data_IF_997768438379
#
_entry.id   IF_997768438379
#
_cell.length_a   1.000
_cell.length_b   1.000
_cell.length_c   1.000
_cell.angle_alpha   90.00
_cell.angle_beta   90.00
_cell.angle_gamma   90.00
#
_symmetry.space_group_name_H-M   'P 1'
#
loop_
_entity.id
_entity.type
_entity.pdbx_description
1 polymer ?
#
# COMPACT_ATOMS: atom_id res chain seq x y z
N UNK A 1 -2.94 -1.71 -33.61
CA UNK A 1 -4.13 -2.73 -34.10
C UNK A 1 -3.03 -2.39 -35.61
N UNK A 2 -2.57 -2.94 -36.43
CA UNK A 2 -2.45 -2.65 -37.88
C UNK A 2 -3.16 -3.23 -38.75
N UNK A 3 -3.22 -2.47 -39.93
CA UNK A 3 -4.60 -2.78 -40.91
C UNK A 3 -3.39 -2.63 -42.30
N UNK A 4 -2.75 -3.90 -42.97
CA UNK A 4 -2.34 -3.35 -44.38
C UNK A 4 -3.48 -3.96 -45.42
N UNK A 5 -3.25 -2.89 -46.73
CA UNK A 5 -4.15 -3.14 -47.53
C UNK A 5 -3.57 -2.89 -48.94
N UNK A 6 -3.79 -3.80 -49.74
CA UNK A 6 -2.79 -3.65 -51.48
C UNK A 6 -3.87 -2.66 -51.98
N UNK A 7 -3.06 -1.66 -52.73
CA UNK A 7 -3.66 -0.65 -53.40
C UNK A 7 -4.27 -1.71 -55.01
N UNK A 8 -5.32 -0.62 -54.81
CA UNK A 8 -6.21 -1.52 -55.95
C UNK A 8 -5.43 -1.58 -57.28
N UNK A 9 -5.01 -2.93 -58.39
CA UNK A 9 -4.14 -2.56 -59.24
C UNK A 9 -5.66 -2.39 -60.37
N UNK A 10 -4.83 -1.64 -61.80
CA UNK A 10 -5.78 -2.52 -63.08
C UNK A 10 -6.42 -3.54 -63.31
N UNK A 11 -5.67 -4.64 -62.81
CA UNK A 11 -6.31 -5.91 -63.35
C UNK A 11 -7.51 -6.51 -62.39
N UNK A 12 -7.86 -5.56 -61.14
CA UNK A 12 -8.95 -5.84 -59.81
C UNK A 12 -9.91 -5.14 -60.66
N UNK A 13 -10.15 -3.57 -61.65
CA UNK A 13 -11.15 -2.76 -62.31
C UNK A 13 -11.56 -4.27 -62.99
N UNK A 14 -10.86 -4.57 -64.23
CA UNK A 14 -10.97 -5.13 -65.03
C UNK A 14 -11.82 -6.47 -64.58
N UNK A 15 -11.46 -7.12 -63.92
CA UNK A 15 -11.94 -7.95 -62.97
C UNK A 15 -13.32 -8.46 -62.18
N UNK A 16 -13.57 -6.80 -62.07
CA UNK A 16 -15.19 -6.51 -61.51
C UNK A 16 -14.92 -6.94 -59.74
N UNK A 17 -13.33 -6.69 -59.51
CA UNK A 17 -13.65 -6.80 -57.90
C UNK A 17 -13.92 -5.73 -57.12
N UNK A 18 -14.74 -5.07 -56.79
CA UNK A 18 -15.30 -4.28 -56.28
C UNK A 18 -14.85 -4.04 -54.46
N UNK A 19 -14.74 -5.00 -54.14
CA UNK A 19 -14.04 -5.33 -52.87
C UNK A 19 -13.36 -5.72 -52.23
N UNK A 20 -12.29 -5.89 -51.83
CA UNK A 20 -11.18 -6.99 -51.10
C UNK A 20 -11.37 -6.89 -49.56
N UNK A 21 -11.18 -7.66 -48.98
CA UNK A 21 -11.26 -8.23 -47.46
C UNK A 21 -10.45 -7.72 -46.67
N UNK A 22 -10.30 -6.88 -46.00
CA UNK A 22 -9.53 -6.15 -44.94
C UNK A 22 -9.21 -7.12 -43.77
N UNK A 23 -8.25 -7.47 -43.43
CA UNK A 23 -8.52 -8.40 -41.78
C UNK A 23 -7.68 -7.35 -41.16
N UNK A 24 -8.48 -6.96 -39.97
CA UNK A 24 -7.43 -6.24 -38.74
C UNK A 24 -7.68 -7.34 -37.48
N UNK A 25 -5.78 -7.33 -37.23
CA UNK A 25 -6.15 -8.30 -35.71
C UNK A 25 -5.66 -7.03 -34.62
N UNK A 26 -6.79 -6.90 -33.81
CA UNK A 26 -6.59 -6.01 -32.88
C UNK A 26 -6.20 -7.01 -31.49
N UNK A 27 -5.22 -7.48 -30.44
CA UNK A 27 -5.20 -7.70 -29.24
C UNK A 27 -5.47 -6.10 -28.43
N UNK A 28 -6.11 -6.39 -27.23
CA UNK A 28 -5.66 -5.79 -25.51
C UNK A 28 -5.82 -6.79 -24.54
N UNK A 29 -4.57 -6.62 -23.84
CA UNK A 29 -4.28 -7.28 -22.43
C UNK A 29 -4.67 -6.20 -21.32
N UNK A 30 -4.96 -6.87 -20.68
CA UNK A 30 -4.93 -6.15 -19.10
C UNK A 30 -4.44 -6.38 -18.04
N UNK A 31 -3.61 -5.97 -16.92
CA UNK A 31 -2.63 -6.57 -16.49
C UNK A 31 -3.91 -7.11 -15.03
N UNK A 32 -3.65 -7.92 -14.52
CA UNK A 32 -4.05 -8.30 -12.92
C UNK A 32 -4.31 -7.14 -12.02
N UNK A 33 -5.67 -6.87 -11.43
CA UNK A 33 -5.63 -5.71 -11.38
C UNK A 33 -5.69 -6.21 -9.71
N UNK A 34 -5.21 -5.44 -8.56
CA UNK A 34 -5.38 -5.28 -7.53
C UNK A 34 -7.08 -5.41 -7.02
N UNK A 35 -7.53 -6.27 -6.24
CA UNK A 35 -8.83 -6.26 -5.62
C UNK A 35 -9.00 -6.29 -4.04
N UNK A 36 -8.14 -6.62 -3.51
CA UNK A 36 -8.16 -6.67 -2.06
C UNK A 36 -6.71 -6.66 -1.68
N UNK A 37 -6.35 -5.56 -0.47
CA UNK A 37 -5.27 -5.44 0.22
C UNK A 37 -5.41 -5.42 1.61
N UNK A 38 -4.22 -6.52 1.60
CA UNK A 38 -4.25 -6.91 3.57
C UNK A 38 -3.22 -6.21 3.82
N UNK A 39 -3.32 -5.25 4.93
CA UNK A 39 -2.72 -4.32 5.81
C UNK A 39 -2.00 -5.21 7.20
N UNK A 40 -0.47 -5.60 6.73
CA UNK A 40 -0.21 -5.85 8.53
C UNK A 40 0.66 -5.34 8.96
N UNK A 41 0.41 -4.77 10.09
CA UNK A 41 1.41 -3.97 10.97
C UNK A 41 2.78 -5.02 11.65
N UNK A 42 3.76 -4.29 11.10
CA UNK A 42 4.76 -5.18 11.79
C UNK A 42 5.83 -4.35 13.32
N UNK A 43 5.69 -3.45 13.28
CA UNK A 43 6.07 -2.34 14.23
C UNK A 43 6.17 -0.91 13.90
N UNK A 44 5.37 -0.28 14.89
CA UNK A 44 5.32 1.48 15.17
C UNK A 44 6.36 1.77 17.15
N UNK A 45 6.54 3.01 15.91
CA UNK A 45 7.20 3.16 17.16
C UNK A 45 7.37 5.20 17.25
N UNK A 46 7.78 5.93 18.22
CA UNK A 46 7.92 7.39 18.41
C UNK A 46 7.59 7.98 19.56
N UNK A 47 7.77 8.97 19.59
CA UNK A 47 7.42 9.71 20.70
C UNK A 47 6.62 10.85 21.20
N UNK A 48 5.30 10.60 19.71
CA UNK A 48 4.11 11.01 19.56
C UNK A 48 3.22 10.07 19.39
N UNK A 49 1.90 10.40 19.71
CA UNK A 49 0.65 9.72 18.44
C UNK A 49 0.74 9.69 17.41
N UNK A 50 0.52 9.08 16.59
CA UNK A 50 0.57 9.43 14.98
C UNK A 50 -1.04 8.56 14.76
N UNK A 51 -1.12 8.88 13.37
CA UNK A 51 -2.54 8.03 12.75
C UNK A 51 -1.92 8.10 11.09
N UNK A 52 -2.03 6.60 10.93
CA UNK A 52 -2.38 6.43 9.47
C UNK A 52 -2.91 6.18 8.89
N UNK A 53 -3.48 7.12 7.41
CA UNK A 53 -5.08 6.55 6.94
C UNK A 53 -4.59 6.47 5.38
N UNK A 54 -5.12 5.20 5.21
CA UNK A 54 -5.23 5.01 3.88
C UNK A 54 -6.65 5.08 3.34
N UNK A 55 -6.05 6.28 2.16
CA UNK A 55 -7.68 7.06 1.63
C UNK A 55 -7.76 6.10 0.29
N UNK A 56 -8.73 5.89 -0.43
CA UNK A 56 -9.28 5.36 -1.92
C UNK A 56 -9.90 6.05 -2.31
N UNK A 57 -10.02 6.47 -4.00
CA UNK A 57 -10.20 7.02 -4.65
C UNK A 57 -11.06 6.23 -5.81
N UNK A 58 -12.62 6.30 -5.56
CA UNK A 58 -13.63 5.49 -6.79
C UNK A 58 -13.34 5.77 -8.00
N UNK A 59 -13.03 4.67 -8.91
CA UNK A 59 -13.70 5.51 -10.65
C UNK A 59 -14.26 6.62 -10.64
N UNK A 60 -14.00 7.58 -11.86
CA UNK A 60 -14.57 8.32 -11.80
C UNK A 60 -15.14 9.42 -10.78
N UNK A 61 -14.41 9.14 -9.25
CA UNK A 61 -14.30 10.33 -8.40
C UNK A 61 -13.72 11.06 -8.58
N UNK A 62 -13.48 12.38 -7.49
CA UNK A 62 -12.36 13.36 -7.30
C UNK A 62 -12.38 13.42 -6.39
N UNK A 63 -12.58 12.54 -4.97
CA UNK A 63 -12.63 13.03 -3.49
C UNK A 63 -12.12 11.48 -3.32
N UNK A 64 -11.51 11.49 -2.46
CA UNK A 64 -11.06 10.32 -1.71
C UNK A 64 -11.30 10.22 -0.46
N UNK A 65 -12.05 8.88 0.40
CA UNK A 65 -12.36 8.15 0.78
C UNK A 65 -11.71 7.76 2.26
N UNK A 66 -11.74 7.99 3.41
CA UNK A 66 -11.00 6.60 4.33
C UNK A 66 -11.36 5.28 4.41
N UNK A 67 -10.50 4.53 3.92
CA UNK A 67 -10.82 3.17 3.99
C UNK A 67 -10.05 2.21 4.92
N UNK A 68 -9.05 2.64 6.19
CA UNK A 68 -8.73 2.21 7.02
C UNK A 68 -7.83 3.23 7.74
N UNK A 69 -7.94 2.75 8.96
CA UNK A 69 -6.61 3.92 10.07
C UNK A 69 -5.75 2.85 10.87
N UNK A 70 -4.65 3.59 11.16
CA UNK A 70 -4.12 2.68 12.18
C UNK A 70 -3.39 3.97 13.24
N UNK A 71 -3.98 3.95 14.66
CA UNK A 71 -3.47 4.69 15.43
C UNK A 71 -2.58 4.23 16.43
N UNK A 72 -2.18 4.89 16.24
CA UNK A 72 -0.57 4.76 17.24
C UNK A 72 -0.20 5.72 18.43
N UNK A 73 -0.40 4.65 19.74
CA UNK A 73 -0.04 5.57 20.83
C UNK A 73 1.18 5.23 21.42
N UNK A 74 1.88 6.04 21.74
CA UNK A 74 3.05 6.28 22.35
C UNK A 74 2.88 5.32 24.07
N UNK A 75 3.90 4.36 24.30
CA UNK A 75 3.63 4.06 25.16
C UNK A 75 4.49 4.87 26.66
N UNK A 76 5.16 5.26 26.37
CA UNK A 76 6.07 6.48 27.44
C UNK A 76 7.05 5.65 28.28
N UNK A 77 8.16 4.40 27.88
CA UNK A 77 8.62 3.46 28.52
C UNK A 77 9.78 4.29 29.19
N UNK A 78 10.28 5.73 28.03
CA UNK A 78 11.47 6.17 28.01
C UNK A 78 12.57 5.00 27.73
N UNK A 79 12.01 4.57 26.53
CA UNK A 79 13.58 3.84 25.88
C UNK A 79 13.62 4.64 24.42
N UNK A 80 14.31 4.63 24.07
CA UNK A 80 15.29 5.63 22.58
C UNK A 80 14.32 5.68 21.43
N UNK A 81 13.41 4.39 21.00
CA UNK A 81 12.29 4.99 20.31
C UNK A 81 10.84 5.04 20.58
N UNK A 82 10.80 5.41 21.61
CA UNK A 82 9.48 5.36 22.05
C UNK A 82 8.63 4.32 21.79
N UNK A 83 8.87 3.00 22.22
CA UNK A 83 8.02 1.59 21.72
C UNK A 83 5.98 1.92 22.45
N UNK A 84 5.13 1.30 21.47
CA UNK A 84 3.79 2.06 22.01
C UNK A 84 2.93 0.66 21.36
N UNK A 85 1.57 1.41 21.32
CA UNK A 85 0.12 -0.10 20.94
C UNK A 85 -0.49 0.73 19.34
N UNK A 86 -0.34 0.02 18.84
CA UNK A 86 -1.28 0.63 17.64
C UNK A 86 -2.46 -0.62 17.45
N UNK A 87 -3.72 0.32 16.75
CA UNK A 87 -4.50 -0.18 16.50
C UNK A 87 -5.09 0.04 15.04
N UNK A 88 -5.02 -1.37 14.27
CA UNK A 88 -5.64 -1.26 13.16
C UNK A 88 -7.09 -1.30 13.10
N UNK A 89 -7.61 -0.18 12.17
CA UNK A 89 -9.40 -0.20 11.81
C UNK A 89 -9.86 -0.05 10.35
N UNK A 90 -10.13 -1.04 9.88
CA UNK A 90 -10.99 -0.88 8.72
C UNK A 90 -12.54 -0.05 9.20
N UNK A 91 -12.56 1.10 7.52
CA UNK A 91 -13.40 1.89 8.11
C UNK A 91 -14.32 1.44 6.39
N UNK A 92 -15.79 1.41 6.95
CA UNK A 92 -16.83 1.08 5.84
C UNK A 92 -17.76 1.97 6.06
N UNK A 93 -18.77 1.71 5.07
CA UNK A 93 -20.14 2.86 5.42
C UNK A 93 -21.30 1.49 5.44
N UNK A 94 -22.42 1.69 6.45
CA UNK A 94 -23.27 1.02 6.93
C UNK A 94 -24.29 1.74 5.50
N UNK A 95 -25.40 0.85 5.63
CA UNK A 95 -26.54 1.28 4.98
C UNK A 95 -27.37 2.49 5.26
N UNK A 96 -27.26 2.87 6.34
CA UNK A 96 -27.18 4.31 6.38
C UNK A 96 -26.23 5.20 6.27
N UNK A 97 -25.41 4.78 5.75
CA UNK A 97 -24.13 6.69 5.16
C UNK A 97 -23.60 6.52 6.22
N UNK A 98 -23.71 6.03 7.07
CA UNK A 98 -22.51 6.17 8.84
C UNK A 98 -21.19 5.21 8.52
N UNK A 99 -20.22 5.71 9.07
CA UNK A 99 -18.78 5.31 9.40
C UNK A 99 -18.80 4.28 10.35
N UNK A 100 -18.84 3.04 9.86
CA UNK A 100 -18.18 2.10 10.75
C UNK A 100 -16.79 1.42 11.17
N UNK A 101 -16.43 1.47 11.99
CA UNK A 101 -14.55 1.03 12.51
C UNK A 101 -14.93 0.20 13.03
N UNK A 102 -14.49 -0.77 12.34
CA UNK A 102 -13.69 -2.73 12.90
C UNK A 102 -12.42 -2.54 13.00
N UNK A 103 -12.14 -2.95 14.37
CA UNK A 103 -11.01 -3.24 14.44
C UNK A 103 -10.01 -4.26 13.79
N UNK A 104 -9.02 -4.78 13.32
CA UNK A 104 -8.66 -5.94 12.23
C UNK A 104 -7.25 -6.10 12.87
N UNK A 105 -6.24 -5.36 13.75
CA UNK A 105 -4.77 -5.72 14.56
C UNK A 105 -5.01 -4.78 15.81
N UNK A 106 -4.79 -5.60 16.75
CA UNK A 106 -3.88 -4.50 17.83
C UNK A 106 -2.38 -4.76 17.43
N UNK A 107 -1.22 -4.21 18.02
CA UNK A 107 0.04 -4.83 18.16
C UNK A 107 0.92 -3.85 19.60
N UNK A 108 1.10 -4.59 20.47
CA UNK A 108 2.01 -3.92 21.61
C UNK A 108 3.00 -4.40 21.90
N UNK A 109 3.69 -3.06 21.19
CA UNK A 109 5.17 -2.77 21.28
C UNK A 109 6.03 -2.59 23.34
N UNK A 110 6.64 -3.44 23.48
CA UNK A 110 7.52 -3.42 24.60
C UNK A 110 8.91 -3.65 24.71
N UNK A 111 9.56 -2.62 25.67
CA UNK A 111 11.39 -3.37 26.31
C UNK A 111 10.83 -4.84 26.37
N UNK A 112 11.93 -5.60 26.20
CA UNK A 112 11.86 -6.71 26.69
C UNK A 112 12.24 -7.65 28.39
N UNK A 113 12.93 -6.92 28.69
CA UNK A 113 12.73 -6.60 30.35
C UNK A 113 13.11 -8.10 30.43
N UNK A 114 12.70 -8.65 31.73
CA UNK A 114 13.10 -9.89 32.06
C UNK A 114 11.93 -10.77 31.70
N UNK A 115 10.52 -10.41 31.25
CA UNK A 115 9.58 -11.14 31.20
C UNK A 115 8.80 -11.13 29.94
N UNK A 116 9.40 -11.17 28.48
CA UNK A 116 8.51 -11.58 27.38
C UNK A 116 7.42 -12.41 27.95
N UNK A 117 6.22 -12.28 26.96
CA UNK A 117 5.31 -13.64 26.77
C UNK A 117 6.10 -14.71 26.03
N UNK A 118 6.04 -16.18 26.53
CA UNK A 118 6.54 -17.27 25.96
C UNK A 118 6.36 -17.47 24.62
N UNK A 119 7.24 -17.47 23.66
CA UNK A 119 6.99 -17.82 21.83
C UNK A 119 7.27 -15.98 21.35
N UNK A 120 7.59 -15.03 22.21
CA UNK A 120 7.51 -13.69 21.56
C UNK A 120 8.94 -13.39 21.17
N UNK A 121 9.30 -13.53 20.11
CA UNK A 121 10.12 -12.89 19.12
C UNK A 121 10.90 -11.55 19.98
N UNK A 122 12.24 -11.60 20.00
CA UNK A 122 12.83 -10.40 20.81
C UNK A 122 13.72 -9.55 19.69
N UNK A 123 13.44 -8.47 19.53
CA UNK A 123 14.46 -7.77 18.45
C UNK A 123 15.49 -6.69 19.01
N UNK A 124 15.82 -6.19 18.23
CA UNK A 124 17.12 -5.34 18.67
C UNK A 124 17.02 -4.38 17.84
N UNK A 125 16.89 -2.59 18.23
CA UNK A 125 17.03 -1.71 17.42
C UNK A 125 18.66 -1.24 17.22
N UNK A 126 18.60 -0.12 16.62
CA UNK A 126 20.02 0.65 16.34
C UNK A 126 20.26 1.13 17.47
N UNK A 127 19.70 1.58 18.76
CA UNK A 127 20.14 1.48 19.81
C UNK A 127 20.99 0.77 20.67
N UNK A 128 20.71 -0.27 20.26
CA UNK A 128 20.80 -1.78 21.29
C UNK A 128 19.62 -1.87 22.51
N UNK A 129 18.58 -1.29 22.24
CA UNK A 129 17.10 -1.31 23.21
C UNK A 129 16.24 -2.90 22.66
N UNK A 130 16.79 -3.72 23.38
CA UNK A 130 15.91 -4.97 23.18
C UNK A 130 14.06 -4.97 23.18
N UNK A 131 13.58 -5.38 22.89
CA UNK A 131 12.17 -5.21 22.84
C UNK A 131 11.47 -6.25 22.17
N UNK A 132 10.24 -6.66 21.87
CA UNK A 132 8.98 -7.40 21.43
C UNK A 132 7.56 -6.98 21.31
N UNK A 133 7.13 -6.95 19.67
CA UNK A 133 6.11 -6.69 19.67
C UNK A 133 5.01 -8.02 19.73
N UNK A 134 3.40 -7.68 20.21
CA UNK A 134 2.73 -9.04 20.36
C UNK A 134 1.62 -8.17 19.57
N UNK A 135 0.80 -9.45 18.38
CA UNK A 135 -0.09 -8.76 17.84
C UNK A 135 -1.55 -9.38 18.09
N UNK A 136 -2.55 -8.89 18.19
CA UNK A 136 -3.64 -9.54 18.58
C UNK A 136 -4.81 -9.38 17.20
N UNK A 137 -5.13 -10.12 16.81
CA UNK A 137 -5.33 -10.24 15.47
C UNK A 137 -7.10 -9.73 15.88
N UNK A 138 -8.19 -9.71 15.04
CA UNK A 138 -9.57 -9.58 15.04
C UNK A 138 -10.34 -9.82 13.63
N UNK A 139 -11.02 -10.79 13.50
CA UNK A 139 -11.01 -11.89 14.27
C UNK A 139 -9.53 -12.44 14.26
N UNK A 140 -9.74 -13.60 15.72
CA UNK A 140 -8.40 -14.16 16.27
C UNK A 140 -7.40 -14.85 15.04
N UNK A 141 -8.09 -15.16 13.98
CA UNK A 141 -7.68 -15.95 12.91
C UNK A 141 -7.54 -15.02 11.62
N UNK A 142 -7.84 -13.77 12.07
CA UNK A 142 -7.37 -12.59 10.81
C UNK A 142 -5.38 -12.87 10.41
N UNK A 143 -5.14 -12.38 9.49
CA UNK A 143 -4.24 -11.92 9.20
C UNK A 143 -3.61 -10.22 8.86
N UNK A 144 -4.34 -9.49 9.44
CA UNK A 144 -4.68 -8.27 9.20
C UNK A 144 -5.47 -7.39 8.66
N UNK A 145 -5.79 -6.09 8.37
CA UNK A 145 -6.79 -5.19 7.90
C UNK A 145 -6.65 -5.74 6.15
N UNK A 146 -7.81 -6.43 5.71
CA UNK A 146 -8.45 -6.84 4.60
C UNK A 146 -8.93 -5.76 3.99
N UNK A 147 -8.82 -5.05 2.83
CA UNK A 147 -9.50 -4.06 2.51
C UNK A 147 -10.22 -4.54 1.05
N UNK A 148 -11.53 -4.28 0.82
CA UNK A 148 -11.94 -4.20 -0.48
C UNK A 148 -11.08 -2.89 -1.11
N UNK A 149 -10.36 -3.09 -2.58
CA UNK A 149 -9.88 -2.41 -3.62
C UNK A 149 -10.61 -2.02 -4.66
N UNK A 150 -11.55 -3.20 -4.67
CA UNK A 150 -11.85 -3.42 -6.70
C UNK A 150 -12.48 -2.62 -7.03
N UNK A 151 -12.82 -1.61 -6.23
CA UNK A 151 -13.74 -0.51 -6.63
C UNK A 151 -12.95 0.76 -6.84
N UNK A 152 -11.87 0.88 -6.56
CA UNK A 152 -10.79 2.03 -6.22
C UNK A 152 -10.02 2.66 -7.21
N UNK A 153 -9.87 3.57 -8.24
CA UNK A 153 -9.15 3.78 -9.00
C UNK A 153 -7.28 4.30 -8.37
N UNK A 154 -7.87 4.98 -7.37
CA UNK A 154 -6.09 4.95 -6.63
C UNK A 154 -6.40 5.17 -5.14
N UNK A 155 -5.01 4.57 -4.43
CA UNK A 155 -5.06 4.78 -3.08
C UNK A 155 -3.45 5.73 -2.58
N UNK A 156 -4.18 5.98 -1.69
CA UNK A 156 -2.56 6.62 -1.01
C UNK A 156 -2.71 6.54 0.57
N UNK A 157 -2.01 6.88 1.07
CA UNK A 157 -1.29 7.20 2.76
C UNK A 157 -1.35 8.37 3.03
N UNK A 158 -1.49 8.65 4.24
CA UNK A 158 -1.19 9.89 4.72
C UNK A 158 -1.23 9.37 6.35
N UNK A 159 0.38 9.80 6.70
CA UNK A 159 0.66 10.32 8.06
C UNK A 159 -0.12 11.82 8.66
N UNK A 160 -0.22 11.70 9.72
CA UNK A 160 -0.71 12.58 10.74
C UNK A 160 -0.01 11.88 11.84
N UNK A 161 1.22 12.86 12.21
CA UNK A 161 1.89 13.27 13.49
C UNK A 161 1.79 14.98 13.54
N UNK A 162 0.84 15.13 14.81
CA UNK A 162 0.50 16.29 15.76
C UNK A 162 1.55 16.95 15.86
N UNK A 163 2.69 16.36 16.39
CA UNK A 163 3.60 17.44 16.70
C UNK A 163 4.68 17.43 15.83
N UNK A 164 4.70 16.78 14.82
CA UNK A 164 5.57 16.54 13.13
C UNK A 164 5.71 17.76 12.44
N UNK A 165 6.56 18.09 11.94
CA UNK A 165 7.11 19.11 11.02
C UNK A 165 7.52 18.72 9.80
N UNK A 166 6.82 17.69 8.75
CA UNK A 166 5.56 18.60 7.90
C UNK A 166 4.74 17.64 9.36
N UNK A 167 3.67 18.21 9.77
CA UNK A 167 2.29 17.59 10.26
C UNK A 167 1.67 16.23 9.73
N UNK A 168 1.71 16.53 8.19
CA UNK A 168 0.61 15.61 7.44
C UNK A 168 2.18 15.56 6.26
N UNK A 169 2.05 13.85 6.40
CA UNK A 169 2.96 13.41 4.81
C UNK A 169 1.67 12.45 4.55
N UNK A 170 2.26 11.98 2.86
CA UNK A 170 1.07 11.90 1.82
C UNK A 170 2.25 11.02 0.96
N UNK A 171 1.99 9.61 0.40
CA UNK A 171 2.39 9.15 -0.27
C UNK A 171 2.26 9.53 -1.58
N UNK A 172 0.85 10.84 -1.97
CA UNK A 172 0.77 11.13 -3.39
C UNK A 172 1.01 12.58 -3.32
N UNK A 173 2.21 13.11 -2.35
CA UNK A 173 2.78 14.09 -2.44
C UNK A 173 4.23 14.09 -2.46
N UNK A 174 4.25 15.13 -3.53
CA UNK A 174 5.63 15.02 -4.66
C UNK A 174 6.50 15.15 -3.04
N UNK A 175 6.93 16.04 -2.09
CA UNK A 175 6.85 16.88 -0.99
C UNK A 175 7.76 15.71 0.24
N UNK A 176 6.30 14.83 0.47
CA UNK A 176 6.44 13.76 1.78
C UNK A 176 6.73 12.62 1.44
N UNK A 177 6.29 12.17 0.22
CA UNK A 177 6.54 10.82 -0.60
C UNK A 177 8.02 10.25 -0.31
N UNK A 178 9.29 10.84 0.06
CA UNK A 178 10.26 10.41 0.10
C UNK A 178 10.81 10.22 1.63
N UNK A 179 9.93 9.74 2.15
CA UNK A 179 9.60 9.18 3.65
C UNK A 179 9.03 7.84 3.53
N UNK A 180 8.59 7.52 2.44
CA UNK A 180 7.94 5.94 2.74
C UNK A 180 9.68 4.93 1.96
N UNK A 181 9.19 4.07 2.99
CA UNK A 181 10.34 2.67 1.80
C UNK A 181 9.28 1.67 1.54
N UNK A 182 10.09 1.01 0.36
CA UNK A 182 9.04 -0.18 -0.47
C UNK A 182 10.48 -1.10 -0.46
N UNK A 183 10.20 -2.47 0.03
CA UNK A 183 10.62 -3.76 -0.12
C UNK A 183 10.02 -4.88 -0.83
N UNK A 184 10.95 -5.66 -1.30
CA UNK A 184 10.48 -7.41 -1.54
C UNK A 184 11.13 -8.05 -0.23
N UNK A 185 10.48 -9.26 -0.03
CA UNK A 185 11.67 -10.25 0.62
C UNK A 185 12.85 -11.14 -0.50
N UNK A 186 13.55 -10.98 -0.31
CA UNK A 186 14.59 -11.29 -0.70
C UNK A 186 14.78 -13.31 -0.08
N UNK A 187 14.05 -13.84 -0.96
CA UNK A 187 13.94 -15.07 -1.02
C UNK A 187 15.53 -16.14 -0.72
N UNK A 188 16.79 -15.28 -0.94
CA UNK A 188 17.89 -16.02 -1.00
C UNK A 188 18.58 -15.75 0.93
N UNK A 189 18.24 -14.31 0.95
CA UNK A 189 19.11 -13.85 2.58
C UNK A 189 17.45 -14.12 3.83
N UNK A 190 16.06 -14.36 3.03
CA UNK A 190 15.20 -13.87 4.08
C UNK A 190 15.37 -12.61 4.69
N UNK A 191 16.00 -11.51 3.88
CA UNK A 191 16.12 -9.99 4.20
C UNK A 191 14.98 -9.13 3.45
N UNK A 192 14.50 -7.73 4.14
CA UNK A 192 13.73 -7.35 3.38
C UNK A 192 14.62 -5.99 2.84
N UNK A 193 15.33 -5.27 1.54
CA UNK A 193 16.02 -4.37 0.95
C UNK A 193 14.71 -3.88 0.37
N UNK A 194 15.27 -2.47 1.59
CA UNK A 194 14.41 -1.59 1.41
C UNK A 194 14.78 -0.65 0.69
N UNK A 195 13.93 0.18 0.02
CA UNK A 195 14.52 1.65 -1.06
C UNK A 195 13.31 2.49 -0.81
N UNK A 196 13.91 3.67 0.02
CA UNK A 196 13.46 4.81 0.19
C UNK A 196 12.65 5.26 -1.33
N UNK A 197 11.36 6.25 -1.73
CA UNK A 197 11.23 6.61 -2.58
C UNK A 197 11.86 7.89 -2.98
N UNK A 198 12.21 8.28 -4.52
CA UNK A 198 12.94 8.90 -4.41
C UNK A 198 12.28 10.38 -4.70
N UNK A 199 12.90 11.41 -4.21
CA UNK A 199 12.39 12.77 -3.92
C UNK A 199 11.73 13.15 -5.43
N UNK A 200 10.37 13.99 -4.82
CA UNK A 200 9.44 14.62 -6.12
C UNK A 200 8.49 13.37 -6.65
N UNK A 201 9.00 12.17 -6.07
CA UNK A 201 7.97 11.06 -6.61
C UNK A 201 6.88 11.39 -6.14
N UNK A 202 5.59 11.04 -6.88
CA UNK A 202 4.29 10.85 -5.75
C UNK A 202 4.36 8.90 -6.26
N UNK A 203 3.65 8.09 -5.22
CA UNK A 203 3.15 7.27 -4.88
C UNK A 203 1.73 6.63 -4.26
N UNK A 204 1.22 5.65 -5.77
CA UNK A 204 0.23 4.91 -5.52
C UNK A 204 0.01 3.96 -5.07
N UNK A 205 0.03 3.31 -3.83
CA UNK A 205 0.27 1.98 -3.23
C UNK A 205 0.41 0.53 -4.11
N UNK A 206 -1.20 1.04 -4.76
CA UNK A 206 -1.25 0.03 -5.51
C UNK A 206 0.02 -0.43 -6.79
N UNK A 207 0.73 0.64 -7.28
CA UNK A 207 2.07 0.40 -7.31
C UNK A 207 3.29 -0.07 -7.28
N UNK A 208 2.96 -0.46 -5.76
CA UNK A 208 4.04 -0.64 -4.92
C UNK A 208 4.07 -2.04 -4.47
N UNK A 209 2.72 -2.33 -4.52
CA UNK A 209 2.53 -3.93 -3.96
C UNK A 209 1.81 -5.00 -5.16
N UNK A 210 3.16 -6.05 -5.37
CA UNK A 210 2.71 -6.63 -6.60
C UNK A 210 1.80 -7.91 -6.41
N UNK A 211 1.05 -8.20 -7.74
CA UNK A 211 0.00 -8.80 -7.41
C UNK A 211 0.05 -10.25 -6.93
N UNK A 212 -0.45 -10.87 -5.79
CA UNK A 212 0.08 -12.42 -5.35
C UNK A 212 1.04 -12.61 -4.56
N UNK A 213 1.88 -11.28 -4.46
CA UNK A 213 2.94 -11.24 -3.42
C UNK A 213 2.77 -9.99 -2.34
N UNK A 214 3.43 -10.41 -1.24
CA UNK A 214 3.74 -9.07 -0.08
C UNK A 214 5.00 -8.24 -0.55
N UNK A 215 4.20 -6.81 0.12
CA UNK A 215 5.57 -5.88 -0.39
C UNK A 215 5.28 -5.31 1.39
N UNK A 216 6.50 -4.76 1.60
CA UNK A 216 6.85 -4.68 2.58
C UNK A 216 7.47 -3.22 2.91
N UNK A 217 6.76 -1.86 3.75
CA UNK A 217 6.90 -1.16 3.26
C UNK A 217 7.18 -0.17 4.94
N UNK A 218 8.31 0.82 4.58
CA UNK A 218 8.23 1.65 5.87
C UNK A 218 8.31 3.20 6.23
N UNK A 219 7.83 3.65 6.71
CA UNK A 219 7.66 5.07 6.45
C UNK A 219 8.09 5.70 7.66
N UNK A 220 9.13 6.87 7.56
CA UNK A 220 10.07 7.96 8.62
C UNK A 220 8.67 9.08 8.87
N UNK A 221 8.35 9.56 9.68
CA UNK A 221 7.76 10.42 10.68
C UNK A 221 8.09 12.04 10.37
N UNK A 222 8.70 12.56 9.44
CA UNK A 222 9.68 13.53 9.39
C UNK A 222 10.52 13.74 10.63
N UNK A 223 11.15 13.12 11.53
CA UNK A 223 11.98 13.58 12.33
C UNK A 223 13.36 13.92 11.92
N UNK A 224 13.65 12.91 10.70
CA UNK A 224 15.01 13.02 10.06
C UNK A 224 15.41 13.67 8.53
N UNK A 225 16.21 14.16 8.19
CA UNK A 225 16.84 14.88 6.86
C UNK A 225 16.55 13.30 6.28
N UNK A 226 15.72 14.15 4.58
CA UNK A 226 15.67 12.88 4.03
C UNK A 226 17.23 12.80 2.86
N UNK A 227 17.72 11.30 1.90
CA UNK A 227 17.31 10.45 2.07
C UNK A 227 18.15 10.00 3.98
N UNK A 228 17.18 8.52 4.20
CA UNK A 228 17.88 8.48 5.35
C UNK A 228 17.59 6.66 5.74
N UNK A 229 18.35 5.92 6.24
CA UNK A 229 18.50 4.51 6.40
C UNK A 229 17.60 4.12 7.01
N UNK A 230 16.40 2.59 6.19
CA UNK A 230 15.12 2.69 6.68
C UNK A 230 15.40 2.03 8.45
N UNK A 231 15.95 2.03 8.81
CA UNK A 231 16.00 2.63 10.26
C UNK A 231 15.28 3.60 11.20
N UNK A 232 15.84 4.35 10.40
CA UNK A 232 14.54 5.61 11.16
C UNK A 232 13.36 5.53 10.90
N UNK A 233 12.66 4.87 10.28
CA UNK A 233 11.34 4.66 9.96
C UNK A 233 11.03 4.12 11.53
N UNK A 234 9.79 5.06 11.79
CA UNK A 234 8.80 4.58 12.89
C UNK A 234 8.20 3.67 12.16
N UNK A 235 7.17 3.62 11.36
CA UNK A 235 5.95 2.71 10.79
C UNK A 235 6.80 1.52 10.04
N UNK A 236 6.22 0.79 10.70
CA UNK A 236 6.73 -0.98 9.60
C UNK A 236 5.11 -1.85 9.54
N UNK A 237 4.76 -2.11 8.24
CA UNK A 237 4.32 -2.74 8.04
C UNK A 237 4.25 -3.46 6.64
N UNK A 238 3.57 -4.13 6.64
CA UNK A 238 3.60 -5.11 4.92
C UNK A 238 1.92 -5.14 4.60
N UNK A 239 2.06 -5.53 2.80
CA UNK A 239 0.79 -5.14 2.23
C UNK A 239 0.61 -6.42 1.44
N UNK A 240 -0.64 -7.52 1.43
CA UNK A 240 -0.23 -8.65 0.29
C UNK A 240 -1.65 -8.49 -0.15
N UNK A 241 -1.11 -8.30 -1.86
CA UNK A 241 -2.04 -7.68 -2.62
C UNK A 241 -2.55 -9.06 -3.28
N UNK A 242 -3.96 -9.24 -3.46
CA UNK A 242 -4.40 -9.96 -4.09
C UNK A 242 -5.40 -9.75 -5.38
N UNK A 243 -5.18 -9.76 -6.53
CA UNK A 243 -5.23 -9.29 -7.90
C UNK A 243 -6.52 -10.43 -8.42
N UNK A 244 -7.30 -9.64 -9.34
CA UNK A 244 -8.61 -10.18 -10.38
C UNK A 244 -8.10 -9.55 -11.61
N UNK A 245 -8.56 -10.98 -12.35
CA UNK A 245 -8.44 -9.96 -14.50
C UNK A 245 -9.46 -8.97 -14.69
N UNK A 246 -10.68 -9.95 -14.03
CA UNK A 246 -12.49 -9.67 -14.36
C UNK A 246 -12.97 -8.14 -13.42
N UNK A 247 -12.42 -7.69 -12.42
CA UNK A 247 -12.67 -7.05 -11.49
C UNK A 247 -12.85 -5.27 -11.42
N UNK A 248 -11.96 -4.92 -12.03
CA UNK A 248 -11.38 -3.38 -12.84
C UNK A 248 -12.03 -3.38 -14.05
N UNK A 249 -12.64 -1.63 -14.34
CA UNK A 249 -13.09 -1.49 -15.34
C UNK A 249 -11.58 -1.27 -16.02
N UNK A 250 -11.43 -1.49 -17.30
CA UNK A 250 -10.30 -1.04 -17.91
C UNK A 250 -10.68 0.48 -18.85
N UNK A 251 -9.26 1.23 -18.41
CA UNK A 251 -9.44 2.86 -18.96
C UNK A 251 -8.89 2.43 -20.86
N UNK A 252 -8.96 1.59 -21.33
CA UNK A 252 -9.23 1.06 -22.50
C UNK A 252 -10.63 0.43 -23.42
N UNK A 253 -11.16 2.12 -23.25
CA UNK A 253 -12.19 1.70 -23.98
C UNK A 253 -11.95 1.22 -25.74
N UNK A 254 -12.25 0.36 -26.40
CA UNK A 254 -12.60 -0.17 -27.41
C UNK A 254 -13.31 0.88 -28.15
N UNK A 255 -12.98 2.29 -28.33
CA UNK A 255 -13.43 3.37 -29.65
C UNK A 255 -13.01 3.05 -31.28
N UNK A 256 -14.70 1.87 -31.10
CA UNK A 256 -15.01 1.93 -32.98
C UNK A 256 -15.39 2.67 -33.73
#
# INVERSE_FOLDING_TARGET
ATASFAMPTVFMTIARIDTVPIAVASAVSKPPALVAANFKVSGVSGYWNKTMTLYGTQFGATTAKPLMTIDYVYGKTGDPKGYGTTTTSILTTDSTGKTVTTVAQTQVCKLAGSNPPSGAVIQTDKFQTKFYCVDTMYPANGTGASIDVSQMGGLSLQMYVPSGNPQYLKSNDPTTSNRLYNGLMDPKTNTVNYNEIATGQVVDIFGLVPCGATAYQAWEDGGNAVPAPVGNADFFYNVTGKCDFNKRPSDTALTQ
#
